data_IF_030660799293
#
_entry.id   IF_030660799293
#
_cell.length_a   1.000
_cell.length_b   1.000
_cell.length_c   1.000
_cell.angle_alpha   90.00
_cell.angle_beta   90.00
_cell.angle_gamma   90.00
#
_symmetry.space_group_name_H-M   'P 1'
#
loop_
_entity.id
_entity.type
_entity.pdbx_description
1 polymer ?
#
# COMPACT_ATOMS: atom_id res chain seq x y z
N UNK A 1 -18.82 28.24 -13.16
CA UNK A 1 -18.93 27.34 -13.07
C UNK A 1 -17.47 27.52 -13.35
N UNK A 2 -15.85 27.68 -12.41
CA UNK A 2 -14.83 28.17 -13.23
C UNK A 2 -14.38 26.48 -13.64
N UNK A 3 -14.11 26.63 -15.04
CA UNK A 3 -13.17 25.28 -15.50
C UNK A 3 -11.94 25.43 -14.87
N UNK A 4 -11.41 24.31 -13.60
CA UNK A 4 -10.56 23.84 -13.53
C UNK A 4 -9.64 23.51 -14.55
N UNK A 5 -8.31 23.90 -14.73
CA UNK A 5 -7.59 23.60 -15.86
C UNK A 5 -6.97 22.39 -15.55
N UNK A 6 -6.82 21.80 -16.47
CA UNK A 6 -6.43 20.13 -16.51
C UNK A 6 -5.08 19.97 -15.63
N UNK A 7 -4.65 19.27 -14.96
CA UNK A 7 -3.66 18.92 -13.87
C UNK A 7 -2.17 19.33 -15.04
N UNK A 8 -1.22 19.67 -15.36
CA UNK A 8 0.00 19.88 -16.03
C UNK A 8 0.74 18.32 -15.95
N UNK A 9 1.14 18.00 -17.00
CA UNK A 9 1.88 16.80 -17.45
C UNK A 9 3.28 16.75 -16.14
N UNK A 10 4.07 18.33 -16.41
CA UNK A 10 5.14 17.91 -15.11
C UNK A 10 4.77 18.31 -13.62
N UNK A 11 3.61 18.54 -13.31
CA UNK A 11 3.22 18.78 -11.77
C UNK A 11 2.22 17.40 -11.72
N UNK A 12 2.16 16.26 -12.47
CA UNK A 12 1.53 15.31 -12.43
C UNK A 12 2.77 14.21 -12.33
N UNK A 13 3.36 14.74 -13.04
CA UNK A 13 5.12 13.34 -12.71
C UNK A 13 5.24 13.71 -11.26
N UNK A 14 5.83 15.28 -11.22
CA UNK A 14 6.31 15.55 -9.58
C UNK A 14 5.40 15.03 -8.52
N UNK A 15 4.24 15.17 -8.43
CA UNK A 15 3.01 14.93 -7.34
C UNK A 15 3.33 12.80 -7.71
N UNK A 16 3.01 12.10 -8.86
CA UNK A 16 3.48 10.84 -8.68
C UNK A 16 4.52 10.44 -8.59
N UNK A 17 6.00 11.19 -8.41
CA UNK A 17 7.37 10.70 -7.42
C UNK A 17 7.20 10.99 -6.53
N UNK A 18 6.57 12.21 -5.74
CA UNK A 18 6.78 12.43 -4.08
C UNK A 18 5.87 10.97 -3.66
N UNK A 19 5.10 10.93 -3.82
CA UNK A 19 3.82 9.61 -3.44
C UNK A 19 4.93 8.32 -3.83
N UNK A 20 5.12 8.28 -5.00
CA UNK A 20 5.40 7.13 -4.83
C UNK A 20 6.85 6.71 -3.89
N UNK A 21 7.68 7.42 -3.53
CA UNK A 21 8.46 7.88 -2.44
C UNK A 21 8.27 6.88 -1.15
N UNK A 22 7.04 7.72 -0.85
CA UNK A 22 6.13 7.73 0.26
C UNK A 22 5.20 6.16 0.10
N UNK A 23 5.21 6.07 -0.56
CA UNK A 23 4.15 5.09 -0.86
C UNK A 23 5.62 3.81 -0.37
N UNK A 24 6.51 3.74 -0.98
CA UNK A 24 8.00 2.68 -0.65
C UNK A 24 8.40 2.92 0.70
N UNK A 25 8.16 3.65 1.32
CA UNK A 25 8.71 4.12 2.49
C UNK A 25 7.44 3.62 3.66
N UNK A 26 6.24 3.75 3.64
CA UNK A 26 5.51 2.88 3.83
C UNK A 26 5.08 1.35 3.98
N UNK A 27 5.70 0.94 2.37
CA UNK A 27 5.32 -0.61 2.09
C UNK A 27 6.90 -1.40 3.19
N UNK A 28 7.84 -0.30 2.79
CA UNK A 28 9.22 -1.23 3.53
C UNK A 28 8.72 -1.37 5.06
N UNK A 29 8.13 -0.53 5.84
CA UNK A 29 8.12 -0.17 6.95
C UNK A 29 7.38 -1.60 7.54
N UNK A 30 6.23 -2.18 6.07
CA UNK A 30 5.11 -3.12 6.79
C UNK A 30 5.78 -4.02 6.49
N UNK A 31 6.64 -4.52 5.44
CA UNK A 31 7.67 -5.76 5.36
C UNK A 31 8.57 -5.99 6.60
N UNK A 32 9.46 -4.51 7.19
CA UNK A 32 9.80 -4.78 8.19
C UNK A 32 8.75 -5.49 9.69
N UNK A 33 7.78 -4.64 9.35
CA UNK A 33 6.95 -5.20 10.44
C UNK A 33 6.22 -6.50 10.53
N UNK A 34 5.87 -7.29 9.70
CA UNK A 34 5.83 -8.54 9.27
C UNK A 34 6.86 -9.57 9.81
N UNK A 35 8.21 -9.37 9.17
CA UNK A 35 9.21 -9.92 9.24
C UNK A 35 9.53 -9.80 10.77
N UNK A 36 9.83 -8.75 11.76
CA UNK A 36 9.59 -9.14 13.16
C UNK A 36 8.54 -9.56 13.88
N UNK A 37 6.97 -10.04 13.77
CA UNK A 37 6.29 -10.42 13.64
C UNK A 37 6.38 -12.16 13.49
N UNK A 38 7.30 -12.12 12.29
CA UNK A 38 7.46 -13.76 12.03
C UNK A 38 8.72 -14.16 12.75
N UNK A 39 9.46 -13.45 12.82
CA UNK A 39 10.34 -13.95 13.81
C UNK A 39 10.35 -13.88 15.43
N UNK A 40 8.78 -12.98 15.87
CA UNK A 40 8.59 -13.07 17.08
C UNK A 40 7.72 -14.65 17.06
N UNK A 41 6.50 -14.77 16.51
CA UNK A 41 5.74 -16.09 16.32
C UNK A 41 7.39 -17.10 16.25
N UNK A 42 8.23 -17.21 15.58
CA UNK A 42 8.77 -18.77 15.83
C UNK A 42 9.17 -18.77 17.08
N UNK A 43 9.12 -17.99 18.03
CA UNK A 43 9.77 -18.12 19.97
C UNK A 43 8.62 -18.68 20.39
N UNK A 44 7.06 -18.70 20.00
CA UNK A 44 6.30 -19.53 20.21
C UNK A 44 6.23 -20.69 19.69
N UNK A 45 6.89 -21.87 20.19
CA UNK A 45 7.28 -23.02 19.49
C UNK A 45 6.27 -23.71 20.82
N UNK A 46 5.72 -22.93 21.90
CA UNK A 46 4.85 -24.20 22.32
C UNK A 46 2.82 -24.40 22.58
N UNK A 47 2.70 -24.44 21.20
CA UNK A 47 1.69 -25.20 20.70
C UNK A 47 0.61 -24.27 20.37
N UNK A 48 0.68 -23.10 20.61
CA UNK A 48 -0.26 -22.17 19.69
C UNK A 48 -0.30 -22.02 18.46
N UNK A 49 -1.13 -21.73 17.73
CA UNK A 49 -0.31 -21.45 16.31
C UNK A 49 -0.09 -19.84 16.30
N UNK A 50 1.17 -19.83 15.34
CA UNK A 50 1.48 -18.33 15.64
C UNK A 50 0.51 -17.69 14.41
N UNK A 51 0.43 -16.34 15.00
CA UNK A 51 -1.05 -15.53 14.24
C UNK A 51 -0.44 -14.22 14.05
N UNK A 52 0.61 -13.71 14.52
CA UNK A 52 1.22 -12.45 14.90
C UNK A 52 1.53 -12.11 12.88
N UNK A 53 2.42 -12.55 12.38
CA UNK A 53 2.55 -12.65 10.97
C UNK A 53 1.66 -12.47 9.68
N UNK A 54 0.82 -13.35 10.56
CA UNK A 54 -0.75 -13.63 9.13
C UNK A 54 -1.33 -12.20 9.56
N UNK A 55 -1.60 -11.79 11.00
CA UNK A 55 -2.26 -10.82 11.22
C UNK A 55 -1.64 -9.46 11.09
N UNK A 56 -0.33 -9.18 10.89
CA UNK A 56 0.48 -8.03 10.18
C UNK A 56 -0.06 -7.76 9.12
N UNK A 57 0.00 -9.19 8.12
CA UNK A 57 0.06 -9.10 7.06
C UNK A 57 -1.35 -8.90 6.22
N UNK A 58 -1.97 -9.35 7.02
CA UNK A 58 -3.97 -8.77 6.78
C UNK A 58 -4.13 -7.57 6.76
N UNK A 59 -3.53 -6.76 7.91
CA UNK A 59 -3.41 -5.35 8.37
C UNK A 59 -3.06 -4.68 7.31
N UNK A 60 -1.97 -4.85 6.94
CA UNK A 60 -0.71 -4.36 5.54
C UNK A 60 -1.43 -4.28 4.53
N UNK A 61 -2.37 -5.32 4.13
CA UNK A 61 -3.40 -5.79 3.12
C UNK A 61 -4.16 -4.80 2.61
N UNK A 62 -5.24 -5.23 3.62
CA UNK A 62 -6.48 -3.86 3.70
C UNK A 62 -5.60 -2.21 4.25
N UNK A 63 -5.06 -1.78 4.64
CA UNK A 63 -4.24 -0.63 4.82
C UNK A 63 -3.89 -0.07 3.09
N UNK A 64 -3.12 -0.92 2.25
CA UNK A 64 -2.75 -0.63 0.97
C UNK A 64 -3.43 -0.87 0.53
N UNK A 65 -4.83 -1.76 0.40
CA UNK A 65 -6.06 -1.85 -0.79
C UNK A 65 -7.13 -0.66 -0.27
N UNK A 66 -7.09 -0.41 0.76
CA UNK A 66 -8.01 0.94 1.10
C UNK A 66 -6.94 2.20 0.61
N UNK A 67 -6.17 2.10 0.83
CA UNK A 67 -4.92 3.39 0.39
C UNK A 67 -5.16 3.37 -1.52
N UNK A 68 -4.96 2.41 -1.73
CA UNK A 68 -5.03 2.46 -3.18
C UNK A 68 -6.37 2.52 -3.46
N UNK A 69 -7.52 2.41 -3.64
CA UNK A 69 -8.65 2.75 -3.20
C UNK A 69 -9.08 4.24 -3.35
N UNK A 70 -8.73 4.93 -1.83
CA UNK A 70 -9.06 5.88 -1.75
C UNK A 70 -8.10 7.09 -2.29
N UNK A 71 -6.76 7.29 -2.54
CA UNK A 71 -5.97 7.95 -3.28
C UNK A 71 -5.81 7.50 -4.57
N UNK A 72 -5.54 6.58 -5.23
CA UNK A 72 -5.82 5.95 -6.57
C UNK A 72 -6.31 6.66 -7.63
N UNK A 73 -8.07 5.89 -6.82
CA UNK A 73 -9.29 5.89 -7.07
C UNK A 73 -10.03 7.74 -7.03
N UNK A 74 -9.36 8.21 -5.56
CA UNK A 74 -9.83 9.55 -5.82
C UNK A 74 -8.82 10.41 -6.60
N UNK A 75 -7.72 10.66 -6.87
CA UNK A 75 -7.10 10.94 -7.98
C UNK A 75 -7.24 10.71 -9.35
N UNK A 76 -7.72 9.63 -9.97
CA UNK A 76 -8.28 9.15 -11.15
C UNK A 76 -9.87 10.27 -11.12
N UNK A 77 -10.66 9.85 -10.00
CA UNK A 77 -12.22 10.81 -9.97
C UNK A 77 -11.70 12.33 -10.54
N UNK A 78 -10.54 12.73 -9.76
CA UNK A 78 -10.32 14.57 -9.85
C UNK A 78 -9.46 14.51 -11.55
N UNK A 79 -9.41 13.33 -12.38
CA UNK A 79 -8.58 13.79 -13.22
C UNK A 79 -7.01 13.81 -13.57
N UNK A 80 -6.70 13.43 -12.37
CA UNK A 80 -5.01 13.40 -11.75
C UNK A 80 -4.85 11.59 -12.47
N UNK A 81 -4.68 11.70 -13.70
CA UNK A 81 -4.89 10.11 -14.08
C UNK A 81 -3.19 9.78 -14.36
N UNK A 82 -2.11 10.03 -14.09
CA UNK A 82 -0.53 9.59 -14.19
C UNK A 82 -0.59 8.94 -12.51
N UNK A 83 -0.63 9.68 -11.46
CA UNK A 83 -0.59 9.43 -9.74
C UNK A 83 -1.33 9.14 -9.90
N UNK A 84 -2.89 8.68 -9.76
CA UNK A 84 -3.65 7.69 -9.48
C UNK A 84 -3.70 6.28 -9.86
N UNK A 85 -3.01 6.20 -11.28
CA UNK A 85 -3.01 4.90 -11.87
C UNK A 85 -1.32 4.40 -10.90
N UNK A 86 -0.62 5.25 -11.19
CA UNK A 86 0.70 4.60 -10.33
C UNK A 86 0.52 4.23 -8.48
N UNK A 87 -0.56 5.23 -8.13
CA UNK A 87 -0.95 4.88 -6.42
C UNK A 87 -1.84 3.46 -6.49
N UNK A 88 -2.86 3.25 -7.58
CA UNK A 88 -3.56 1.81 -7.61
C UNK A 88 -2.45 0.53 -8.00
N UNK A 89 -1.73 0.68 -8.80
CA UNK A 89 -0.93 -0.25 -9.24
C UNK A 89 0.30 -0.57 -8.00
N UNK A 90 0.86 0.11 -7.24
CA UNK A 90 2.09 0.23 -6.17
C UNK A 90 1.37 -0.18 -5.20
N UNK A 91 -0.09 0.79 -4.59
CA UNK A 91 -0.44 0.28 -3.09
C UNK A 91 -1.07 -1.03 -3.47
N UNK A 92 -1.71 -1.26 -4.58
CA UNK A 92 -2.87 -2.50 -5.07
C UNK A 92 -1.77 -3.82 -4.90
N UNK A 93 -0.42 -3.55 -5.92
CA UNK A 93 0.25 -4.49 -5.75
C UNK A 93 0.61 -4.89 -4.23
N UNK A 94 1.04 -4.27 -3.90
CA UNK A 94 1.48 -4.56 -1.80
C UNK A 94 0.45 -4.61 -0.99
N UNK A 95 -0.89 -4.65 -1.74
CA UNK A 95 -1.91 -5.01 -1.16
C UNK A 95 -1.96 -6.81 -1.39
N UNK A 96 -1.98 -6.90 -2.63
CA UNK A 96 -2.12 -8.08 -3.29
C UNK A 96 -0.39 -9.01 -3.04
N UNK A 97 0.74 -8.69 -2.72
CA UNK A 97 1.66 -9.31 -2.29
C UNK A 97 1.75 -9.42 -0.28
N UNK A 98 1.11 -8.68 0.12
CA UNK A 98 0.33 -9.37 1.99
C UNK A 98 -0.88 -9.73 1.74
N UNK A 99 -1.81 -9.61 1.35
CA UNK A 99 -2.79 -11.03 1.13
C UNK A 99 -2.46 -12.24 0.37
N UNK A 100 -1.23 -12.66 -0.33
CA UNK A 100 -0.82 -13.71 -0.53
C UNK A 100 -0.05 -14.39 1.01
N UNK A 101 1.00 -13.15 1.52
CA UNK A 101 1.27 -13.70 2.64
C UNK A 101 0.36 -14.28 3.89
N UNK A 102 -0.76 -13.49 3.92
CA UNK A 102 -2.23 -13.83 5.14
C UNK A 102 -2.75 -14.93 4.84
N UNK A 103 -2.52 -15.47 3.12
CA UNK A 103 -3.22 -16.62 3.12
C UNK A 103 -2.41 -17.99 3.22
N UNK A 104 -1.07 -17.78 3.62
CA UNK A 104 -0.26 -18.66 3.84
C UNK A 104 -0.34 -19.23 5.36
#
# INVERSE_FOLDING_TARGET
>A
MRQASDPSTGGQLGVSGVLLVIDFVVIAWMVYGYGMAGWADGYESDGVVPTGATQAASTAAWLLGGGAVLTGGGLLALGWRIPGVVQLVVLGGGAAYFSSLAAG
#
